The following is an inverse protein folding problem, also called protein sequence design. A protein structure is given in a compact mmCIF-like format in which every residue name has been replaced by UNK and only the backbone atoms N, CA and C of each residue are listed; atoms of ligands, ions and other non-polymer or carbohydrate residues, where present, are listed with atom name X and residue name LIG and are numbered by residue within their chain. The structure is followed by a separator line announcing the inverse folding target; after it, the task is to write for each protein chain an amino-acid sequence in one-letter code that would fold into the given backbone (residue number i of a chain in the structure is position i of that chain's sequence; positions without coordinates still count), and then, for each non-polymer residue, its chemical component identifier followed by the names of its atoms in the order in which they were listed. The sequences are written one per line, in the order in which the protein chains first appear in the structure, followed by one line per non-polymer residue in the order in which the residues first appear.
data_IF_476463939088
#
_entry.id   IF_476463939088
#
_cell.length_a   1.000
_cell.length_b   1.000
_cell.length_c   1.000
_cell.angle_alpha   90.00
_cell.angle_beta   90.00
_cell.angle_gamma   90.00
#
_symmetry.space_group_name_H-M   'P 1'
#
loop_
_entity.id
_entity.type
_entity.pdbx_description
1 polymer ?
#
# COMPACT_ATOMS: atom_id res chain seq x y z
N UNK A 1 3.22 -10.61 -10.91
CA UNK A 1 3.60 -11.38 -10.41
C UNK A 1 2.51 -12.72 -10.70
N UNK A 2 2.66 -13.84 -10.37
CA UNK A 2 1.42 -14.84 -10.62
C UNK A 2 0.76 -15.20 -8.87
N UNK A 3 -0.39 -14.96 -8.78
CA UNK A 3 -1.11 -15.12 -7.47
C UNK A 3 -2.36 -14.20 -7.40
N UNK A 4 -3.39 -14.57 -6.47
CA UNK A 4 -4.83 -14.14 -6.26
C UNK A 4 -4.13 -12.64 -5.33
N UNK A 5 -3.80 -11.61 -5.91
CA UNK A 5 -3.18 -10.58 -5.81
C UNK A 5 -4.15 -9.20 -4.78
N UNK A 6 -3.77 -8.57 -3.67
CA UNK A 6 -4.42 -7.95 -2.78
C UNK A 6 -4.95 -6.61 -3.50
N UNK A 7 -3.71 -6.72 -4.53
CA UNK A 7 -3.68 -4.78 -5.09
C UNK A 7 -3.65 -5.18 -6.49
N UNK A 8 -4.18 -4.26 -7.50
CA UNK A 8 -3.42 -4.25 -8.38
C UNK A 8 -3.37 -2.64 -8.94
N UNK A 9 -2.80 -2.22 -9.72
CA UNK A 9 -2.06 -0.75 -9.90
C UNK A 9 -2.50 -0.46 -11.45
N UNK A 10 -3.28 0.48 -11.55
CA UNK A 10 -2.67 0.79 -13.15
C UNK A 10 -3.15 2.20 -13.53
N UNK A 11 -1.55 2.67 -13.75
CA UNK A 11 -1.42 4.20 -14.05
C UNK A 11 -1.61 4.27 -15.19
N UNK A 12 -2.59 5.38 -15.21
CA UNK A 12 -3.06 6.21 -16.23
C UNK A 12 -2.05 7.18 -16.80
N UNK A 13 -1.83 6.81 -18.24
CA UNK A 13 -1.08 7.42 -19.20
C UNK A 13 -1.48 8.75 -19.93
N UNK A 14 -1.76 10.24 -19.35
CA UNK A 14 -2.48 11.24 -19.77
C UNK A 14 -1.54 11.05 -21.64
N UNK A 15 -2.27 11.46 -22.69
CA UNK A 15 -1.51 11.70 -23.87
C UNK A 15 -0.93 13.13 -24.24
N UNK A 16 0.16 13.56 -24.43
CA UNK A 16 0.56 14.32 -23.81
C UNK A 16 -0.12 15.73 -24.84
N UNK A 17 -1.01 15.56 -25.66
CA UNK A 17 -2.09 16.44 -25.96
C UNK A 17 -3.30 17.05 -25.44
N UNK A 18 -3.19 16.46 -23.99
CA UNK A 18 -4.45 16.96 -23.09
C UNK A 18 -3.46 17.71 -21.88
N UNK A 19 -1.99 17.40 -22.10
CA UNK A 19 -1.80 17.80 -20.78
C UNK A 19 -1.60 19.62 -20.15
N UNK A 20 -2.43 20.15 -21.58
CA UNK A 20 -2.24 21.85 -21.54
C UNK A 20 -3.82 21.92 -20.65
N UNK A 21 -4.84 21.35 -21.21
CA UNK A 21 -6.33 21.69 -20.59
C UNK A 21 -6.81 21.42 -19.69
N UNK A 22 -6.50 20.68 -18.69
CA UNK A 22 -6.98 20.14 -16.96
C UNK A 22 -5.54 19.99 -16.34
N UNK A 23 -5.71 21.17 -15.14
CA UNK A 23 -5.51 21.32 -13.85
C UNK A 23 -5.33 19.90 -12.68
N UNK A 24 -5.71 18.99 -13.45
CA UNK A 24 -5.87 18.15 -12.24
C UNK A 24 -5.42 16.38 -13.17
N UNK A 25 -4.51 16.19 -12.66
CA UNK A 25 -3.57 15.19 -13.05
C UNK A 25 -4.12 13.63 -12.59
N UNK A 26 -4.81 12.78 -13.22
CA UNK A 26 -5.49 11.63 -12.80
C UNK A 26 -3.99 10.73 -12.88
N UNK A 27 -3.95 9.83 -11.61
CA UNK A 27 -2.43 9.25 -11.11
C UNK A 27 -3.09 7.61 -11.85
N UNK A 28 -4.24 7.14 -12.24
CA UNK A 28 -4.91 5.92 -12.32
C UNK A 28 -5.82 4.83 -11.53
N UNK A 29 -6.04 3.82 -11.70
CA UNK A 29 -6.82 3.31 -11.30
C UNK A 29 -6.26 2.31 -10.23
N UNK A 30 -7.06 1.67 -8.50
CA UNK A 30 -6.57 1.10 -7.88
C UNK A 30 -7.35 -0.17 -7.98
N UNK A 31 -7.38 -1.56 -8.46
CA UNK A 31 -8.42 -2.92 -8.02
C UNK A 31 -8.26 -3.38 -7.01
N UNK A 32 -8.53 -3.43 -5.66
CA UNK A 32 -8.67 -4.06 -4.57
C UNK A 32 -9.42 -4.94 -4.22
N UNK A 33 -9.04 -6.18 -4.11
CA UNK A 33 -9.86 -7.09 -3.59
C UNK A 33 -10.11 -7.26 -2.19
N UNK A 34 -11.53 -6.57 -1.13
CA UNK A 34 -11.83 -6.52 -0.40
C UNK A 34 -11.78 -8.14 0.72
N UNK A 35 -11.82 -8.93 0.06
CA UNK A 35 -11.95 -10.46 0.74
C UNK A 35 -10.58 -11.06 1.09
N UNK A 36 -9.48 -10.40 0.14
CA UNK A 36 -8.14 -11.10 0.44
C UNK A 36 -7.52 -9.80 1.60
N UNK A 37 -7.44 -8.56 1.41
CA UNK A 37 -7.33 -7.48 2.16
C UNK A 37 -7.66 -8.11 3.92
N UNK A 38 -9.19 -8.54 4.04
CA UNK A 38 -9.99 -8.59 4.95
C UNK A 38 -9.28 -10.26 6.11
N UNK A 39 -8.86 -11.38 4.88
CA UNK A 39 -8.52 -12.34 5.30
C UNK A 39 -7.07 -11.96 5.89
N UNK A 40 -5.91 -11.72 4.87
CA UNK A 40 -4.97 -11.41 5.54
C UNK A 40 -4.61 -10.48 6.93
N UNK A 41 -5.60 -9.49 7.02
CA UNK A 41 -5.86 -8.54 8.14
C UNK A 41 -6.01 -9.74 9.80
N UNK A 42 -7.02 -10.66 8.96
CA UNK A 42 -7.24 -11.50 10.36
C UNK A 42 -5.60 -12.37 10.39
N UNK A 43 -5.29 -13.44 9.26
CA UNK A 43 -4.07 -14.00 9.58
C UNK A 43 -3.20 -13.36 10.49
N UNK A 44 -2.82 -11.71 10.36
CA UNK A 44 -1.75 -11.37 10.93
C UNK A 44 -1.98 -10.33 11.96
N UNK A 45 -3.54 -11.04 12.62
CA UNK A 45 -4.19 -10.21 13.87
C UNK A 45 -3.06 -10.41 15.02
N UNK A 46 -2.77 -8.94 15.54
CA UNK A 46 -2.08 -8.70 17.00
C UNK A 46 -2.76 -10.12 18.30
N UNK A 47 -2.15 -9.98 18.88
CA UNK A 47 -2.22 -11.23 20.13
C UNK A 47 -3.80 -10.63 20.96
N UNK A 48 -3.97 -9.36 21.30
CA UNK A 48 -4.21 -8.69 21.85
C UNK A 48 -5.25 -8.20 21.30
N UNK A 49 -6.45 -9.01 21.76
CA UNK A 49 -7.85 -9.41 21.09
C UNK A 49 -9.28 -8.53 21.15
N UNK A 50 -8.57 -7.18 22.10
CA UNK A 50 -9.44 -6.13 22.71
C UNK A 50 -10.07 -5.54 21.20
N UNK A 51 -11.44 -5.24 20.53
CA UNK A 51 -11.88 -4.63 20.02
C UNK A 51 -11.39 -3.78 19.21
N UNK A 52 -11.21 -2.74 20.05
CA UNK A 52 -9.99 -1.40 19.19
C UNK A 52 -8.98 -1.74 18.76
N UNK A 53 -8.15 -2.63 18.68
CA UNK A 53 -6.80 -3.46 18.71
C UNK A 53 -7.17 -3.90 17.04
N UNK A 54 -8.00 -4.59 17.30
CA UNK A 54 -7.91 -5.81 16.07
C UNK A 54 -8.65 -4.86 14.65
N UNK A 55 -9.36 -3.77 15.08
CA UNK A 55 -10.38 -2.47 14.55
C UNK A 55 -8.97 -1.90 13.66
N UNK A 56 -7.94 -1.12 14.62
CA UNK A 56 -6.93 -0.47 14.39
C UNK A 56 -5.86 -1.30 13.68
N UNK A 57 -5.62 -2.33 13.81
CA UNK A 57 -5.24 -3.41 12.66
C UNK A 57 -5.44 -3.74 11.13
N UNK A 58 -7.23 -3.67 11.67
CA UNK A 58 -7.57 -3.58 9.92
C UNK A 58 -7.57 -2.69 9.11
N UNK A 59 -7.72 -1.28 9.91
CA UNK A 59 -7.58 -0.39 9.48
C UNK A 59 -6.39 0.14 8.48
N UNK A 60 -5.08 -0.13 9.47
CA UNK A 60 -3.39 -0.23 9.04
C UNK A 60 -3.49 -1.27 7.53
N UNK A 61 -3.92 -2.74 7.60
CA UNK A 61 -4.06 -3.08 6.72
C UNK A 61 -4.61 -2.36 5.84
N UNK A 62 -5.63 -2.31 5.19
CA UNK A 62 -5.84 -1.45 4.31
C UNK A 62 -5.68 -0.11 3.91
N UNK A 63 -4.89 0.66 5.07
CA UNK A 63 -4.40 1.77 4.66
C UNK A 63 -2.75 1.43 3.80
N UNK A 64 -2.38 0.44 4.40
CA UNK A 64 -0.77 0.06 3.59
C UNK A 64 -1.14 -0.35 1.91
N UNK A 65 -2.16 -1.08 2.25
CA UNK A 65 -2.25 -1.88 0.82
C UNK A 65 -2.81 -0.21 -0.64
N UNK A 66 -3.63 0.66 0.33
CA UNK A 66 -3.91 1.86 -0.41
C UNK A 66 -2.96 2.51 -1.10
N UNK A 67 -1.72 2.94 -0.10
CA UNK A 67 -0.60 4.01 0.16
C UNK A 67 0.52 3.12 -0.83
N UNK A 68 0.81 1.85 -0.32
CA UNK A 68 1.22 1.10 -2.01
C UNK A 68 0.77 0.61 -2.80
N UNK A 69 -0.42 0.86 -3.42
CA UNK A 69 -0.97 0.72 -4.54
C UNK A 69 -0.60 2.42 -5.23
N UNK A 70 -1.16 3.56 -4.62
CA UNK A 70 -0.71 4.57 -4.86
C UNK A 70 0.53 5.07 -5.02
N UNK A 71 1.77 4.37 -4.82
CA UNK A 71 2.98 4.66 -5.13
C UNK A 71 3.30 3.59 -6.37
N UNK A 72 3.21 2.74 -6.83
CA UNK A 72 3.09 2.21 -7.75
C UNK A 72 2.26 3.24 -8.78
N UNK A 73 1.18 3.68 -8.64
CA UNK A 73 0.51 4.82 -9.58
C UNK A 73 1.55 6.17 -9.71
N UNK A 74 2.35 6.37 -8.85
CA UNK A 74 3.37 7.56 -8.78
C UNK A 74 4.39 7.04 -9.15
N UNK A 75 5.31 5.64 -10.04
CA UNK A 75 5.85 4.81 -10.29
C UNK A 75 7.15 4.67 -9.71
N UNK A 76 6.79 3.97 -8.56
CA UNK A 76 7.79 3.38 -7.39
C UNK A 76 7.58 1.96 -7.99
N UNK A 77 8.64 1.09 -7.54
CA UNK A 77 8.47 -0.11 -7.24
C UNK A 77 9.51 -0.93 -6.43
N UNK A 78 9.22 -1.92 -6.26
CA UNK A 78 10.06 -2.93 -5.42
C UNK A 78 10.60 -4.53 -6.26
N UNK A 79 10.84 -4.18 -6.91
CA UNK A 79 11.61 -5.32 -7.80
C UNK A 79 13.00 -5.26 -7.61
N UNK A 80 13.85 -4.25 -7.38
CA UNK A 80 15.12 -4.63 -6.69
C UNK A 80 15.01 -4.06 -5.08
N UNK A 81 16.29 -4.72 -4.68
CA UNK A 81 16.15 -4.32 -2.90
C UNK A 81 16.07 -2.46 -2.87
N UNK A 82 17.16 -2.25 -3.86
CA UNK A 82 17.18 -0.75 -3.61
C UNK A 82 15.62 -0.47 -3.86
N UNK A 83 14.90 -0.07 -4.99
CA UNK A 83 13.99 0.09 -4.95
C UNK A 83 12.64 -0.30 -3.75
N UNK A 84 12.71 -1.68 -3.64
CA UNK A 84 12.03 -1.49 -1.83
C UNK A 84 12.29 -0.62 -0.98
N UNK A 85 13.79 -0.70 -0.12
CA UNK A 85 14.24 0.16 0.56
C UNK A 85 13.16 1.51 0.44
N UNK A 86 13.50 2.23 -0.45
CA UNK A 86 12.91 3.23 -1.03
C UNK A 86 11.33 3.59 -0.75
N UNK A 87 10.63 2.78 -1.53
CA UNK A 87 9.31 2.98 -1.01
C UNK A 87 8.82 2.31 -0.15
N UNK A 88 9.56 1.24 0.27
CA UNK A 88 8.93 0.87 2.18
C UNK A 88 9.30 2.12 2.86
N UNK A 89 10.79 2.93 2.70
CA UNK A 89 10.42 3.91 3.72
C UNK A 89 9.45 5.12 3.78
N UNK A 90 9.05 5.25 2.16
CA UNK A 90 7.78 6.62 1.93
C UNK A 90 6.39 5.23 2.26
N UNK A 91 6.18 4.52 2.47
CA UNK A 91 5.30 4.13 3.15
C UNK A 91 5.31 3.83 4.61
N UNK A 92 6.34 3.67 5.48
CA UNK A 92 6.36 3.86 6.41
C UNK A 92 6.09 5.37 7.13
N UNK A 93 6.33 6.41 6.31
CA UNK A 93 6.61 7.57 6.56
C UNK A 93 5.23 8.59 6.22
N UNK A 94 4.11 7.98 5.32
CA UNK A 94 2.93 7.87 5.63
C UNK A 94 2.19 7.55 6.12
N UNK A 95 2.25 5.97 6.42
CA UNK A 95 1.05 5.48 7.07
C UNK A 95 1.90 5.81 8.28
N UNK A 96 2.74 6.31 9.37
CA UNK A 96 3.29 7.11 10.49
C UNK A 96 2.30 8.52 10.36
N UNK A 97 2.24 9.11 9.60
CA UNK A 97 1.52 10.33 9.58
C UNK A 97 -0.19 10.37 9.83
N UNK A 98 -0.61 9.05 8.73
CA UNK A 98 -1.80 8.87 9.74
C UNK A 98 -2.66 8.09 10.49
N UNK A 99 -1.16 7.75 11.71
CA UNK A 99 -1.32 7.34 12.84
C UNK A 99 -1.27 5.55 12.93
N UNK A 100 -0.57 5.19 11.87
CA UNK A 100 -0.83 3.84 11.84
C UNK A 100 0.57 3.35 11.82
N UNK A 101 0.69 1.82 12.38
CA UNK A 101 2.40 1.00 12.83
C UNK A 101 3.15 1.18 11.42
N UNK A 102 4.31 0.91 11.61
CA UNK A 102 5.24 0.43 10.47
C UNK A 102 4.44 -1.41 10.04
N UNK A 103 4.28 -1.61 8.95
CA UNK A 103 3.63 -2.72 8.52
C UNK A 103 4.63 -3.90 8.18
N UNK A 104 6.22 -3.31 8.49
CA UNK A 104 7.45 -4.22 8.41
C UNK A 104 7.92 -4.46 9.40
N UNK A 105 7.38 -4.28 10.58
CA UNK A 105 7.74 -4.67 11.69
C UNK A 105 8.17 -6.11 12.14
N UNK A 106 6.83 -7.34 11.23
CA UNK A 106 6.46 -8.36 11.84
C UNK A 106 7.05 -9.89 10.13
N UNK A 107 7.94 -8.56 9.72
CA UNK A 107 8.71 -9.80 9.02
C UNK A 107 10.24 -10.05 9.15
N UNK A 108 10.70 -11.36 9.34
CA UNK A 108 11.57 -12.05 9.99
C UNK A 108 12.87 -11.52 8.63
N UNK A 109 12.95 -10.35 8.55
CA UNK A 109 14.37 -9.88 7.65
C UNK A 109 13.99 -8.49 7.32
N UNK A 110 14.66 -7.65 8.73
CA UNK A 110 15.51 -7.14 8.95
C UNK A 110 17.06 -6.82 8.10
N UNK A 111 17.44 -6.42 7.30
CA UNK A 111 18.89 -5.42 7.32
C UNK A 111 18.22 -4.06 7.10
N UNK A 112 18.94 -3.47 8.23
CA UNK A 112 19.27 -1.77 8.41
C UNK A 112 19.33 -1.03 6.97
#
# INVERSE_FOLDING_TARGET
KQGATNILSFPFCMPKEMETETNTAILGDLVICAAIVNKEAQLSAPHDTRAKVIKQHQEAHWAHMVIHGLFHLLGYDHETEKEASVMEALEINQLKKLGFPNPYLNSENNPL
#
